data_IF_507565724860
#
_entry.id   IF_507565724860
#
_cell.length_a   1.000
_cell.length_b   1.000
_cell.length_c   1.000
_cell.angle_alpha   90.00
_cell.angle_beta   90.00
_cell.angle_gamma   90.00
#
_symmetry.space_group_name_H-M   'P 1'
#
loop_
_entity.id
_entity.type
_entity.pdbx_description
1 polymer ?
#
# COMPACT_ATOMS: atom_id res chain seq x y z
N UNK A 1 2.77 6.87 11.17
CA UNK A 1 2.45 6.66 9.87
C UNK A 1 1.27 7.76 9.20
N UNK A 2 2.15 8.67 8.21
CA UNK A 2 0.86 8.92 7.42
C UNK A 2 0.66 8.42 6.39
N UNK A 3 -0.90 8.38 5.82
CA UNK A 3 -1.46 7.84 4.60
C UNK A 3 -2.09 8.55 3.68
N UNK A 4 -1.91 8.23 2.55
CA UNK A 4 -2.35 8.76 1.17
C UNK A 4 -3.31 7.87 0.01
N UNK A 5 -4.42 7.77 -0.11
CA UNK A 5 -5.18 6.90 -1.39
C UNK A 5 -4.40 7.72 -2.41
N UNK A 6 -4.01 6.83 -3.48
CA UNK A 6 -3.78 7.01 -4.71
C UNK A 6 -5.10 7.54 -5.63
N UNK A 7 -6.27 6.93 -5.60
CA UNK A 7 -7.00 7.26 -6.12
C UNK A 7 -7.62 8.72 -5.98
N UNK A 8 -7.08 9.65 -4.88
CA UNK A 8 -6.86 10.59 -4.61
C UNK A 8 -6.40 11.47 -5.65
N UNK A 9 -5.09 10.79 -5.15
CA UNK A 9 -3.88 11.80 -6.02
C UNK A 9 -4.21 11.32 -7.80
N UNK A 10 -4.90 10.44 -8.04
CA UNK A 10 -5.02 10.22 -9.47
C UNK A 10 -6.71 11.28 -9.84
N UNK A 11 -7.05 11.15 -8.96
CA UNK A 11 -8.42 12.38 -9.36
C UNK A 11 -8.24 13.63 -9.73
N UNK A 12 -6.99 13.79 -8.87
CA UNK A 12 -6.60 15.36 -8.95
C UNK A 12 -5.50 15.42 -9.55
N UNK A 13 -4.98 14.53 -10.47
CA UNK A 13 -3.83 14.58 -11.22
C UNK A 13 -2.54 15.42 -10.76
N UNK A 14 -2.17 14.89 -9.55
CA UNK A 14 -1.09 14.76 -8.37
C UNK A 14 0.04 13.96 -9.43
N UNK A 15 1.16 14.21 -9.11
CA UNK A 15 2.21 13.23 -9.26
C UNK A 15 2.77 12.52 -7.81
N UNK A 16 2.41 10.91 -8.41
CA UNK A 16 2.81 10.25 -6.85
C UNK A 16 4.57 10.49 -6.41
N UNK A 17 5.40 11.12 -7.47
CA UNK A 17 6.78 11.46 -6.86
C UNK A 17 6.98 12.59 -6.48
N UNK A 18 5.58 13.67 -6.68
CA UNK A 18 6.09 15.06 -6.42
C UNK A 18 6.59 14.67 -4.80
N UNK A 19 7.31 15.79 -4.28
CA UNK A 19 7.97 16.32 -3.18
C UNK A 19 7.49 16.50 -2.26
N UNK A 20 6.12 17.50 -2.50
CA UNK A 20 4.83 18.43 -1.76
C UNK A 20 4.06 17.57 -2.04
N UNK A 21 3.74 16.36 -2.29
CA UNK A 21 1.97 15.50 -2.19
C UNK A 21 1.89 15.50 -0.98
N UNK A 22 2.28 14.43 -0.09
CA UNK A 22 1.22 14.63 1.41
C UNK A 22 1.33 16.40 2.15
N UNK A 23 1.96 17.51 1.65
CA UNK A 23 1.79 18.90 1.93
C UNK A 23 0.14 19.78 1.17
N UNK A 24 0.58 19.21 0.13
CA UNK A 24 -0.99 19.33 -0.75
C UNK A 24 -1.94 18.41 -0.52
N UNK A 25 -1.56 17.27 -0.08
CA UNK A 25 -3.06 16.50 0.69
C UNK A 25 -3.48 16.94 1.91
N UNK A 26 -2.76 17.53 2.79
CA UNK A 26 -3.10 18.39 3.96
C UNK A 26 -3.58 19.88 4.03
N UNK A 27 -3.30 20.31 2.93
CA UNK A 27 -4.31 21.54 2.48
C UNK A 27 -5.52 21.79 1.89
N UNK A 28 -5.44 19.73 1.09
CA UNK A 28 -6.96 19.45 0.57
C UNK A 28 -8.35 18.76 1.13
N UNK A 29 -9.28 19.05 0.82
CA UNK A 29 -10.51 18.74 1.85
C UNK A 29 -10.34 17.25 1.28
N UNK A 30 -9.55 16.29 1.49
CA UNK A 30 -9.80 15.02 1.68
C UNK A 30 -10.87 14.31 2.21
N UNK A 31 -11.31 13.22 2.19
CA UNK A 31 -11.94 12.03 3.47
C UNK A 31 -10.82 11.97 4.20
N UNK A 32 -11.27 11.72 5.76
CA UNK A 32 -10.67 11.09 6.65
C UNK A 32 -9.97 9.46 6.10
N UNK A 33 -10.67 8.92 5.14
CA UNK A 33 -10.73 7.87 4.49
C UNK A 33 -8.99 7.80 3.42
N UNK A 34 -9.31 8.69 2.81
CA UNK A 34 -8.56 9.06 2.01
C UNK A 34 -6.58 9.99 1.95
N UNK A 35 -6.83 10.26 3.51
CA UNK A 35 -5.82 11.28 3.80
C UNK A 35 -5.73 10.97 5.72
N UNK A 36 -4.76 10.82 5.87
CA UNK A 36 -4.85 10.82 7.36
C UNK A 36 -3.28 10.01 8.10
N UNK A 37 -3.58 10.03 9.70
CA UNK A 37 -2.22 9.33 10.39
C UNK A 37 -2.98 8.42 10.93
N UNK A 38 -2.02 7.03 11.20
CA UNK A 38 -2.09 6.18 11.88
C UNK A 38 -1.14 5.64 12.98
N UNK A 39 -1.03 5.53 14.26
CA UNK A 39 -0.24 4.76 14.70
C UNK A 39 0.28 3.35 14.06
N UNK A 40 1.32 3.14 14.04
CA UNK A 40 1.49 1.44 13.67
C UNK A 40 2.41 0.94 14.86
N UNK A 41 2.39 0.08 15.40
CA UNK A 41 3.10 -0.61 16.35
C UNK A 41 4.51 -1.47 15.59
N UNK A 42 5.40 -1.79 16.26
CA UNK A 42 6.36 -1.78 15.76
C UNK A 42 6.31 -3.48 15.36
N UNK A 43 5.23 -4.34 16.11
CA UNK A 43 4.53 -5.95 15.81
C UNK A 43 3.54 -5.98 14.77
N UNK A 44 2.85 -5.26 14.05
CA UNK A 44 1.96 -5.17 13.70
C UNK A 44 2.35 -4.98 12.28
N UNK A 45 1.80 -5.54 10.83
CA UNK A 45 1.99 -5.14 9.37
C UNK A 45 1.28 -3.39 9.25
N UNK A 46 1.84 -2.91 8.20
CA UNK A 46 0.85 -2.10 7.71
C UNK A 46 -0.50 -1.88 7.38
N UNK A 47 -0.73 -2.91 7.00
CA UNK A 47 -2.52 -3.50 6.97
C UNK A 47 -3.05 -3.65 7.84
N UNK A 48 -2.50 -4.18 9.27
CA UNK A 48 -3.00 -4.45 10.11
C UNK A 48 -3.21 -3.81 10.77
N UNK A 49 -2.63 -2.75 10.91
CA UNK A 49 -2.79 -1.29 11.48
C UNK A 49 -3.68 -0.60 11.03
N UNK A 50 -3.84 -0.81 9.65
CA UNK A 50 -5.09 0.31 8.89
C UNK A 50 -6.56 -0.40 9.15
N UNK A 51 -6.43 -1.77 9.30
CA UNK A 51 -7.56 -2.81 9.75
C UNK A 51 -8.09 -2.55 11.31
N UNK A 52 -7.03 -2.47 12.07
CA UNK A 52 -7.18 -2.03 13.48
C UNK A 52 -7.68 -1.17 13.92
N UNK A 53 -7.95 -0.12 12.90
CA UNK A 53 -8.21 1.20 12.62
C UNK A 53 -9.45 1.71 12.03
N UNK A 54 -10.01 0.47 11.55
CA UNK A 54 -11.36 0.79 10.56
C UNK A 54 -11.08 1.27 9.02
N UNK A 55 -9.92 0.94 8.50
CA UNK A 55 -9.44 1.81 7.23
C UNK A 55 -9.61 0.18 6.43
N UNK A 56 -10.45 0.11 5.09
CA UNK A 56 -10.23 -1.29 4.11
C UNK A 56 -9.50 -0.83 2.96
N UNK A 57 -8.06 -1.30 4.00
CA UNK A 57 -6.90 -1.39 2.39
C UNK A 57 -7.35 -2.74 1.80
N UNK A 58 -6.53 -2.49 0.53
CA UNK A 58 -6.58 -3.56 -0.36
C UNK A 58 -6.20 -4.61 -0.18
N UNK A 59 -6.06 -6.20 -0.25
CA UNK A 59 -5.59 -7.12 -0.33
C UNK A 59 -5.54 -8.31 -0.94
N UNK A 60 -5.33 -9.33 -0.78
CA UNK A 60 -5.86 -10.25 -1.26
C UNK A 60 -4.85 -11.62 -0.25
N UNK A 61 -3.63 -12.05 -0.63
CA UNK A 61 -3.08 -13.36 -0.48
C UNK A 61 -2.43 -13.48 1.16
N UNK A 62 -2.10 -12.20 1.76
CA UNK A 62 -1.21 -12.00 2.86
C UNK A 62 0.05 -12.51 3.33
N UNK A 63 0.40 -13.19 2.04
CA UNK A 63 2.16 -13.61 2.46
C UNK A 63 2.65 -13.32 1.14
N UNK A 64 2.58 -12.15 0.71
CA UNK A 64 3.97 -11.60 -0.10
C UNK A 64 4.10 -12.01 -1.32
N UNK A 65 2.47 -13.07 -1.98
CA UNK A 65 2.83 -13.71 -3.54
C UNK A 65 1.30 -12.91 -4.66
N UNK A 66 1.41 -11.50 -3.86
CA UNK A 66 0.53 -10.83 -4.84
C UNK A 66 0.47 -9.28 -4.73
N UNK A 67 0.80 -8.48 -5.63
CA UNK A 67 0.66 -6.88 -5.44
C UNK A 67 -0.75 -6.51 -4.85
N UNK A 68 -1.81 -6.94 -4.74
CA UNK A 68 -3.06 -6.22 -4.27
C UNK A 68 -3.44 -5.82 -3.14
N UNK A 69 -2.19 -5.97 -2.13
CA UNK A 69 -1.90 -5.02 -0.98
C UNK A 69 -0.56 -3.71 -0.38
N UNK A 70 0.07 -3.84 -2.65
CA UNK A 70 1.01 -3.00 -2.60
C UNK A 70 0.78 -1.58 -1.97
N UNK A 71 1.66 -0.55 -1.51
CA UNK A 71 1.96 0.44 -1.14
C UNK A 71 3.41 1.32 -1.93
N UNK A 72 3.20 2.82 -2.01
CA UNK A 72 4.53 3.45 -2.61
C UNK A 72 4.64 3.61 -1.19
N UNK A 73 5.99 3.34 -0.91
CA UNK A 73 7.05 4.39 0.44
C UNK A 73 7.42 5.65 -0.26
N UNK A 74 7.00 6.83 0.28
CA UNK A 74 7.91 7.66 0.35
C UNK A 74 8.59 8.39 1.02
N UNK A 75 8.54 8.13 2.28
CA UNK A 75 9.65 8.67 3.49
C UNK A 75 9.05 7.29 4.50
N UNK A 76 10.86 7.13 5.53
CA UNK A 76 10.91 5.90 6.12
C UNK A 76 10.81 4.52 5.49
N UNK A 77 11.49 3.63 6.26
CA UNK A 77 11.75 2.05 5.98
C UNK A 77 10.94 1.12 6.90
N UNK A 78 10.88 -0.13 5.67
CA UNK A 78 10.02 -1.42 6.15
C UNK A 78 10.76 -2.46 6.04
N UNK A 79 10.00 -3.29 7.28
CA UNK A 79 10.80 -4.75 6.78
C UNK A 79 10.00 -5.69 6.14
N UNK A 80 9.92 -6.09 5.19
CA UNK A 80 9.63 -7.15 4.46
C UNK A 80 9.95 -8.76 4.26
N UNK A 81 9.51 -9.46 5.28
CA UNK A 81 10.06 -11.46 5.59
C UNK A 81 9.97 -11.64 4.19
N UNK A 82 9.01 -11.54 3.97
CA UNK A 82 8.21 -12.52 2.42
C UNK A 82 8.47 -11.40 1.34
N UNK A 83 8.85 -11.17 0.63
CA UNK A 83 8.47 -10.59 -0.37
C UNK A 83 9.42 -11.00 -2.27
N UNK A 84 8.36 -11.98 -2.74
CA UNK A 84 8.49 -13.08 -3.87
C UNK A 84 8.06 -12.74 -5.42
N UNK A 85 6.98 -10.92 -4.99
CA UNK A 85 5.96 -11.15 -5.84
C UNK A 85 6.59 -9.64 -6.82
N UNK A 86 7.40 -8.50 -5.90
CA UNK A 86 8.11 -7.16 -6.59
C UNK A 86 9.33 -7.84 -7.21
N UNK A 87 9.73 -7.15 -8.17
CA UNK A 87 10.89 -6.78 -8.40
C UNK A 87 11.78 -6.18 -7.82
N UNK A 88 13.08 -6.08 -7.86
CA UNK A 88 14.09 -5.49 -7.28
C UNK A 88 13.91 -3.93 -8.03
N UNK A 89 13.36 -3.54 -9.47
CA UNK A 89 13.29 -2.45 -9.70
C UNK A 89 11.96 -1.92 -9.09
N UNK A 90 11.30 -2.56 -8.76
CA UNK A 90 9.78 -2.23 -8.42
C UNK A 90 10.36 -1.78 -6.64
N UNK A 91 11.00 -2.63 -6.50
CA UNK A 91 11.91 -1.77 -4.76
C UNK A 91 12.45 -1.06 -4.63
N UNK A 92 13.07 -0.90 -5.59
CA UNK A 92 14.30 0.25 -5.84
C UNK A 92 13.36 1.48 -5.82
N UNK A 93 12.12 1.60 -6.68
CA UNK A 93 10.94 2.40 -6.41
C UNK A 93 10.26 2.87 -5.53
N UNK A 94 10.40 2.09 -4.36
CA UNK A 94 9.65 2.48 -3.31
C UNK A 94 8.75 1.77 -3.32
N UNK A 95 8.24 0.52 -4.38
CA UNK A 95 6.69 -0.30 -4.02
C UNK A 95 6.94 -1.56 -2.36
N UNK A 96 6.12 -1.43 -1.48
CA UNK A 96 6.13 -2.27 -0.87
C UNK A 96 5.07 -2.95 -0.30
N UNK A 97 4.45 -4.21 0.27
CA UNK A 97 3.86 -4.60 0.44
C UNK A 97 3.15 -4.25 1.54
N UNK A 98 2.07 -3.91 2.13
CA UNK A 98 1.55 -3.45 3.84
C UNK A 98 1.07 -4.55 4.44
N UNK A 99 0.85 -5.21 3.89
CA UNK A 99 0.24 -6.98 4.58
C UNK A 99 1.38 -7.83 5.07
N UNK A 100 2.77 -7.45 5.32
CA UNK A 100 3.50 -7.47 5.80
C UNK A 100 4.81 -6.99 5.62
N UNK A 101 4.58 -5.96 6.03
CA UNK A 101 5.40 -4.81 5.64
C UNK A 101 5.34 -4.01 7.09
N UNK A 102 6.48 -4.22 7.88
CA UNK A 102 6.42 -3.71 9.24
C UNK A 102 7.28 -2.39 9.87
N UNK A 103 6.93 -1.43 10.32
CA UNK A 103 7.85 -0.58 10.36
C UNK A 103 9.42 -0.42 11.01
N UNK A 104 10.47 -0.12 10.39
CA UNK A 104 11.82 0.33 10.83
C UNK A 104 11.87 1.14 11.62
N UNK A 105 11.13 2.50 11.12
CA UNK A 105 11.33 4.19 11.07
C UNK A 105 10.13 4.39 11.68
N UNK A 106 10.72 5.33 12.57
CA UNK A 106 9.44 6.28 13.98
C UNK A 106 8.59 7.29 12.80
N UNK A 107 9.10 7.69 11.70
CA UNK A 107 7.96 8.19 10.27
C UNK A 107 7.90 7.50 9.23
N UNK A 108 6.77 7.21 8.95
CA UNK A 108 6.50 6.64 7.40
C UNK A 108 5.73 7.45 6.58
N UNK A 109 5.74 7.73 5.42
CA UNK A 109 4.23 8.46 4.45
C UNK A 109 4.44 7.02 3.67
N UNK A 110 3.16 6.77 3.21
CA UNK A 110 3.03 5.55 2.32
C UNK A 110 1.58 6.10 1.38
N UNK A 111 1.59 5.93 0.30
CA UNK A 111 0.48 5.89 -1.32
C UNK A 111 0.13 4.76 -0.40
N UNK A 112 -1.36 4.50 -0.17
CA UNK A 112 -2.07 3.10 -1.03
C UNK A 112 -2.95 2.90 -1.98
N UNK A 113 -3.66 1.80 -2.01
CA UNK A 113 -3.97 1.51 -3.49
C UNK A 113 -3.54 2.17 -4.63
N UNK A 114 -1.89 1.60 -4.57
CA UNK A 114 -1.06 1.65 -5.39
C UNK A 114 -1.85 0.52 -7.25
N UNK A 115 -2.08 -0.31 -6.38
CA UNK A 115 -2.69 -1.66 -7.09
C UNK A 115 -3.32 -1.07 -8.78
N UNK A 116 -3.29 -0.02 -8.70
CA UNK A 116 -4.22 0.58 -10.09
C UNK A 116 -3.25 1.15 -11.02
N UNK A 117 -1.97 1.08 -10.57
CA UNK A 117 -0.89 1.49 -11.28
C UNK A 117 -0.73 0.35 -12.48
N UNK A 118 -0.21 0.48 -13.48
CA UNK A 118 -0.17 -0.84 -14.99
C UNK A 118 0.76 -1.86 -14.56
N UNK A 119 1.72 -1.17 -14.22
CA UNK A 119 2.75 -1.73 -13.62
C UNK A 119 2.64 -3.27 -12.75
N UNK A 120 1.61 -2.73 -11.78
CA UNK A 120 1.39 -3.87 -11.01
C UNK A 120 0.29 -4.76 -10.96
N UNK A 121 -0.17 -4.44 -12.40
CA UNK A 121 -1.31 -4.76 -12.90
C UNK A 121 -1.37 -6.68 -13.19
N UNK A 122 0.01 -7.19 -13.46
CA UNK A 122 -0.05 -8.61 -13.77
C UNK A 122 0.29 -9.57 -12.32
N UNK A 123 0.52 -8.48 -11.41
CA UNK A 123 1.24 -8.83 -10.06
C UNK A 123 0.02 -9.31 -8.92
N UNK A 124 -1.16 -8.69 -9.48
CA UNK A 124 -2.43 -9.15 -8.91
C UNK A 124 -2.62 -10.17 -8.71
N UNK A 125 -3.30 -10.47 -7.80
CA UNK A 125 -4.70 -11.98 -7.56
C UNK A 125 -5.97 -11.18 -8.01
N UNK A 126 -7.18 -11.87 -8.94
CA UNK A 126 -8.15 -11.67 -9.23
C UNK A 126 -8.68 -11.39 -8.07
N UNK A 127 -10.04 -10.75 -8.02
CA UNK A 127 -11.07 -10.75 -7.44
C UNK A 127 -12.09 -11.99 -7.38
N UNK A 128 -11.89 -13.04 -6.15
CA UNK A 128 -12.80 -14.27 -6.40
C UNK A 128 -12.33 -15.36 -5.85
N UNK A 129 -12.68 -16.38 -5.48
CA UNK A 129 -12.55 -17.59 -5.25
C UNK A 129 -11.99 -18.38 -5.88
N UNK A 130 -10.93 -19.20 -5.66
CA UNK A 130 -10.04 -20.00 -6.48
C UNK A 130 -11.35 -21.06 -7.00
N UNK A 131 -11.62 -20.84 -8.18
CA UNK A 131 -12.94 -21.73 -8.64
C UNK A 131 -11.45 -23.44 -8.43
N UNK A 132 -11.81 -24.29 -7.51
CA UNK A 132 -11.61 -25.75 -7.83
C UNK A 132 -11.40 -26.15 -9.15
N UNK A 133 -10.17 -26.33 -9.27
CA UNK A 133 -10.40 -26.91 -11.02
C UNK A 133 -10.84 -28.50 -10.08
N UNK A 134 -12.38 -28.55 -10.82
CA UNK A 134 -12.84 -30.20 -10.68
C UNK A 134 -11.69 -30.73 -10.70
N UNK A 135 -11.33 -31.49 -10.07
CA UNK A 135 -10.85 -33.10 -10.38
C UNK A 135 -11.96 -33.36 -11.59
N UNK A 136 -11.23 -33.86 -12.33
CA UNK A 136 -12.19 -34.83 -13.62
C UNK A 136 -11.95 -36.27 -13.06
#
# INVERSE_FOLDING_TARGET
>A
MEFLDYEAIADRGWDLEDADLFAKAADADLAPADHGRLLVEPDESLLEAAENRGFSWPFSCRGGACANCAVYLVEGELSQPANHILSEEHAERGFRLSCNGYPLSEELKVVFNVKHLPELDELRLPPGPFRRAASE
#
